data_IF_594812419540
#
_entry.id   IF_594812419540
#
_cell.length_a   1.000
_cell.length_b   1.000
_cell.length_c   1.000
_cell.angle_alpha   90.00
_cell.angle_beta   90.00
_cell.angle_gamma   90.00
#
_symmetry.space_group_name_H-M   'P 1'
#
loop_
_entity.id
_entity.type
_entity.pdbx_description
1 polymer ?
#
# COMPACT_ATOMS: atom_id res chain seq x y z
N UNK A 1 -10.33 11.65 -29.80
CA UNK A 1 -10.05 12.18 -28.39
C UNK A 1 -11.74 11.32 -27.30
N UNK A 2 -10.93 11.36 -26.79
CA UNK A 2 -11.97 9.92 -25.73
C UNK A 2 -11.97 10.68 -24.53
N UNK A 3 -11.88 11.32 -23.77
CA UNK A 3 -12.08 12.28 -22.76
C UNK A 3 -12.78 13.55 -23.29
N UNK A 4 -14.19 13.36 -22.72
CA UNK A 4 -15.16 14.43 -23.10
C UNK A 4 -14.62 16.10 -22.74
N UNK A 5 -14.57 16.95 -23.70
CA UNK A 5 -14.78 18.33 -23.67
C UNK A 5 -14.95 18.64 -22.23
N UNK A 6 -14.52 19.93 -21.93
CA UNK A 6 -14.55 20.67 -20.50
C UNK A 6 -14.99 19.94 -19.22
N UNK A 7 -14.22 18.37 -18.93
CA UNK A 7 -14.57 17.90 -17.87
C UNK A 7 -13.29 18.32 -17.47
N UNK A 8 -13.36 18.67 -15.82
CA UNK A 8 -11.97 19.28 -15.27
C UNK A 8 -10.90 17.89 -15.02
N UNK A 9 -9.55 18.23 -15.38
CA UNK A 9 -8.25 17.32 -15.19
C UNK A 9 -7.28 17.86 -14.17
N UNK A 10 -7.90 19.16 -13.85
CA UNK A 10 -7.05 20.00 -12.60
C UNK A 10 -7.60 20.79 -11.88
N UNK A 11 -7.58 21.00 -10.76
CA UNK A 11 -7.86 21.85 -9.80
C UNK A 11 -6.26 23.35 -9.25
N UNK A 12 -6.42 24.64 -9.66
CA UNK A 12 -4.98 24.84 -9.03
C UNK A 12 -5.12 24.81 -7.77
N UNK A 13 -3.94 25.12 -7.22
CA UNK A 13 -3.62 24.52 -5.81
C UNK A 13 -3.53 26.52 -5.33
N UNK A 14 -3.64 27.15 -5.87
CA UNK A 14 -3.47 29.00 -5.75
C UNK A 14 -4.71 29.40 -5.94
N UNK A 15 -5.47 28.68 -6.74
CA UNK A 15 -6.55 29.95 -7.27
C UNK A 15 -8.08 29.13 -6.69
N UNK A 16 -7.78 27.47 -6.88
CA UNK A 16 -8.92 26.69 -6.34
C UNK A 16 -9.92 26.52 -8.11
N UNK A 17 -9.39 27.23 -8.81
CA UNK A 17 -10.34 26.70 -10.14
C UNK A 17 -10.00 25.76 -10.32
N UNK A 18 -11.26 24.94 -11.38
CA UNK A 18 -11.14 23.89 -12.20
C UNK A 18 -10.79 24.11 -13.93
N UNK A 19 -9.59 23.18 -14.50
CA UNK A 19 -9.23 23.23 -15.23
C UNK A 19 -9.24 22.20 -16.13
N UNK A 20 -9.18 21.88 -17.52
CA UNK A 20 -9.52 20.82 -18.18
C UNK A 20 -8.34 20.63 -19.23
N UNK A 21 -6.71 20.74 -18.47
CA UNK A 21 -5.32 20.81 -19.27
C UNK A 21 -4.79 19.58 -19.83
N UNK A 22 -5.75 18.39 -19.72
CA UNK A 22 -5.19 17.13 -19.76
C UNK A 22 -6.16 16.43 -20.84
N UNK A 23 -5.58 16.23 -22.06
CA UNK A 23 -6.67 15.30 -23.02
C UNK A 23 -5.80 13.86 -23.08
N UNK A 24 -6.84 13.36 -23.80
CA UNK A 24 -6.92 11.75 -24.04
C UNK A 24 -7.15 11.68 -25.05
N UNK A 25 -5.88 10.50 -25.98
CA UNK A 25 -6.23 10.30 -27.12
C UNK A 25 -6.45 8.76 -27.56
N UNK A 26 -6.98 8.38 -28.10
CA UNK A 26 -7.00 6.70 -28.55
C UNK A 26 -7.22 6.48 -29.97
N UNK A 27 -6.31 5.43 -30.74
CA UNK A 27 -6.36 5.08 -31.72
C UNK A 27 -7.21 4.56 -32.31
N UNK A 28 -7.41 4.78 -33.68
CA UNK A 28 -9.13 4.25 -34.35
C UNK A 28 -9.04 2.65 -34.04
N UNK A 29 -8.30 1.37 -33.94
CA UNK A 29 -8.16 0.17 -33.85
C UNK A 29 -8.47 0.16 -32.14
N UNK A 30 -8.08 1.07 -31.20
CA UNK A 30 -8.35 0.65 -29.91
C UNK A 30 -9.92 1.04 -29.91
N UNK A 31 -10.51 2.37 -30.49
CA UNK A 31 -11.86 2.85 -29.73
C UNK A 31 -12.76 1.80 -29.99
N UNK A 32 -12.40 0.80 -31.06
CA UNK A 32 -14.39 -0.44 -30.60
C UNK A 32 -14.16 -1.31 -29.65
N UNK A 33 -12.65 -0.93 -28.89
CA UNK A 33 -12.84 -1.70 -27.45
C UNK A 33 -12.72 -0.78 -26.33
N UNK A 34 -12.83 0.25 -26.73
CA UNK A 34 -13.63 1.54 -25.37
C UNK A 34 -14.48 1.65 -25.01
N UNK A 35 -14.49 1.86 -23.75
CA UNK A 35 -15.63 1.53 -22.68
C UNK A 35 -16.15 2.50 -22.51
N UNK A 36 -15.10 3.28 -21.24
CA UNK A 36 -15.46 5.03 -20.60
C UNK A 36 -13.97 5.59 -20.23
N UNK A 37 -14.62 6.91 -20.28
CA UNK A 37 -13.08 7.73 -19.65
C UNK A 37 -13.91 8.87 -19.04
N UNK A 38 -13.40 9.10 -18.04
CA UNK A 38 -13.87 10.32 -17.25
C UNK A 38 -12.35 10.57 -15.99
N UNK A 39 -13.10 11.74 -15.48
CA UNK A 39 -12.17 11.62 -14.37
C UNK A 39 -12.51 11.18 -13.16
N UNK A 40 -11.61 11.10 -12.17
CA UNK A 40 -11.65 10.37 -10.61
C UNK A 40 -11.05 11.19 -9.88
N UNK A 41 -12.04 12.82 -8.88
CA UNK A 41 -11.34 13.39 -8.10
C UNK A 41 -11.17 12.86 -6.65
N UNK A 42 -11.80 11.57 -6.55
CA UNK A 42 -11.98 11.11 -5.23
C UNK A 42 -10.74 10.07 -5.25
N UNK A 43 -9.92 10.16 -6.37
CA UNK A 43 -8.36 9.68 -6.19
C UNK A 43 -7.24 10.13 -6.29
N UNK A 44 -7.82 11.54 -6.62
CA UNK A 44 -6.77 12.35 -6.04
C UNK A 44 -5.71 12.64 -5.31
N UNK A 45 -4.41 11.95 -5.61
CA UNK A 45 -3.45 12.19 -4.08
C UNK A 45 -3.04 13.07 -3.58
N UNK A 46 -2.79 13.52 -2.66
CA UNK A 46 -2.89 14.63 -1.76
C UNK A 46 -1.89 15.98 -2.00
N UNK A 47 -1.01 15.57 -2.76
CA UNK A 47 0.21 16.71 -2.78
C UNK A 47 0.04 16.94 -4.69
N UNK A 48 -1.12 16.63 -5.14
CA UNK A 48 -1.15 17.18 -6.86
C UNK A 48 -2.40 18.04 -7.13
N UNK A 49 -2.20 18.90 -8.08
CA UNK A 49 -3.40 19.40 -8.34
C UNK A 49 -3.64 18.63 -9.67
N UNK A 50 -3.52 18.19 -10.45
CA UNK A 50 -4.04 16.99 -11.35
C UNK A 50 -5.08 15.80 -10.59
N UNK A 51 -6.15 16.38 -11.44
CA UNK A 51 -7.10 14.89 -11.43
C UNK A 51 -6.83 13.53 -12.30
N UNK A 52 -7.06 12.02 -11.11
CA UNK A 52 -6.45 11.01 -12.24
C UNK A 52 -7.69 11.25 -12.96
N UNK A 53 -7.58 10.32 -14.85
CA UNK A 53 -8.17 10.31 -15.83
C UNK A 53 -8.32 8.92 -15.75
N UNK A 54 -9.42 8.61 -15.28
CA UNK A 54 -9.45 6.80 -15.57
C UNK A 54 -10.34 6.28 -16.85
N UNK A 55 -9.54 5.52 -17.63
CA UNK A 55 -10.27 4.71 -18.60
C UNK A 55 -10.49 3.91 -19.09
N UNK A 56 -11.34 2.93 -19.31
CA UNK A 56 -11.71 1.14 -19.30
C UNK A 56 -11.67 1.00 -20.97
N UNK A 57 -10.99 0.04 -21.13
CA UNK A 57 -11.50 -0.94 -22.37
C UNK A 57 -11.29 -2.03 -22.13
N UNK A 58 -12.20 -3.34 -23.26
CA UNK A 58 -12.37 -4.48 -22.87
C UNK A 58 -11.19 -4.93 -23.91
N UNK A 59 -10.63 -5.28 -23.16
CA UNK A 59 -8.45 -5.90 -23.64
C UNK A 59 -8.61 -7.29 -22.75
N UNK A 60 -8.49 -8.26 -23.74
CA UNK A 60 -7.85 -9.81 -23.06
C UNK A 60 -6.40 -9.57 -23.00
N UNK A 61 -6.30 -9.18 -21.77
CA UNK A 61 -4.78 -9.01 -21.35
C UNK A 61 -4.32 -10.03 -20.03
N UNK A 62 -3.27 -10.91 -20.46
CA UNK A 62 -2.77 -12.07 -19.44
C UNK A 62 -2.69 -11.51 -18.50
N UNK A 63 -3.36 -11.86 -17.30
CA UNK A 63 -3.38 -11.31 -15.75
C UNK A 63 -1.39 -12.01 -15.38
N UNK A 64 -1.14 -11.20 -15.05
CA UNK A 64 0.32 -11.42 -14.12
C UNK A 64 -0.66 -11.92 -12.40
N UNK A 65 -0.07 -13.24 -12.34
CA UNK A 65 -0.29 -13.80 -11.10
C UNK A 65 0.56 -13.85 -10.02
N UNK A 66 0.51 -13.21 -8.64
CA UNK A 66 1.24 -13.20 -8.28
C UNK A 66 0.66 -14.04 -6.97
N UNK A 67 1.93 -15.55 -6.47
CA UNK A 67 1.42 -16.21 -5.51
C UNK A 67 1.01 -15.45 -3.93
N UNK A 68 -0.18 -16.24 -3.50
CA UNK A 68 -0.53 -15.34 -1.94
C UNK A 68 0.55 -15.81 -0.95
N UNK A 69 0.14 -15.04 -0.37
CA UNK A 69 1.14 -15.65 0.93
C UNK A 69 0.62 -15.64 2.67
N UNK A 70 1.15 -16.07 3.44
CA UNK A 70 0.57 -16.16 5.37
C UNK A 70 0.40 -14.52 5.40
N UNK A 71 -1.07 -13.91 5.54
CA UNK A 71 -0.25 -12.13 6.19
C UNK A 71 -0.56 -12.28 7.70
N UNK A 72 0.56 -12.71 8.04
CA UNK A 72 0.55 -12.53 9.87
C UNK A 72 0.61 -11.37 10.39
N UNK A 73 0.87 -10.42 9.55
CA UNK A 73 0.45 -8.99 9.75
C UNK A 73 -1.27 -9.34 10.53
N UNK A 74 -1.84 -9.31 9.38
CA UNK A 74 -3.63 -9.26 9.43
C UNK A 74 -4.07 -10.39 10.60
N UNK A 75 -3.28 -10.83 11.09
CA UNK A 75 -4.16 -12.44 11.95
C UNK A 75 -4.12 -11.63 13.24
N UNK A 76 -5.67 -11.92 13.69
CA UNK A 76 -6.35 -12.09 15.32
C UNK A 76 -5.37 -12.63 15.65
N UNK A 77 -4.47 -12.14 16.38
CA UNK A 77 -3.63 -12.78 17.56
C UNK A 77 -4.15 -13.63 18.80
N UNK A 78 -5.51 -12.95 19.29
CA UNK A 78 -6.52 -13.69 20.04
C UNK A 78 -6.97 -14.40 19.76
N UNK A 79 -7.69 -14.59 18.54
CA UNK A 79 -8.90 -15.94 18.20
C UNK A 79 -7.64 -16.46 17.81
N UNK A 80 -6.59 -16.06 17.20
CA UNK A 80 -5.29 -17.37 16.93
C UNK A 80 -5.28 -18.00 17.93
N UNK A 81 -4.50 -17.86 19.43
CA UNK A 81 -3.84 -18.14 20.28
C UNK A 81 -5.47 -19.09 21.44
N UNK A 82 -6.05 -18.71 21.00
CA UNK A 82 -7.64 -19.35 21.77
C UNK A 82 -7.96 -20.44 20.99
N UNK A 83 -7.72 -20.75 19.53
CA UNK A 83 -8.21 -22.08 18.83
C UNK A 83 -6.71 -22.35 18.81
N UNK A 84 -5.81 -22.26 19.15
CA UNK A 84 -4.40 -23.08 19.05
C UNK A 84 -4.07 -23.89 20.91
N UNK A 85 -4.67 -22.79 21.55
CA UNK A 85 -4.42 -23.31 23.14
C UNK A 85 -5.66 -24.78 22.64
N UNK A 86 -6.48 -24.27 22.52
CA UNK A 86 -7.83 -25.31 22.57
C UNK A 86 -7.49 -26.59 22.01
N UNK A 87 -6.64 -26.55 20.48
CA UNK A 87 -6.38 -27.25 19.62
C UNK A 87 -5.17 -28.40 20.50
N UNK A 88 -4.11 -27.69 21.18
CA UNK A 88 -3.17 -28.07 21.77
C UNK A 88 -3.49 -28.80 23.41
N UNK A 89 -4.24 -28.62 23.95
CA UNK A 89 -5.33 -29.13 25.10
C UNK A 89 -5.94 -30.51 24.68
N UNK A 90 -5.89 -30.73 23.47
CA UNK A 90 -6.51 -32.09 23.00
C UNK A 90 -5.49 -33.25 22.56
N UNK A 91 -3.88 -32.40 22.46
CA UNK A 91 -3.30 -33.47 22.48
C UNK A 91 -2.55 -34.29 23.18
N UNK A 92 -2.31 -35.37 23.09
CA UNK A 92 -1.71 -36.28 24.03
C UNK A 92 -0.88 -35.74 24.82
N UNK A 93 -1.48 -36.37 26.70
CA UNK A 93 0.16 -36.05 27.62
C UNK A 93 0.61 -36.70 27.96
N UNK A 94 0.51 -38.03 27.54
CA UNK A 94 1.27 -39.17 28.57
C UNK A 94 2.77 -38.72 27.89
N UNK A 95 3.63 -39.47 29.09
CA UNK A 95 4.54 -39.74 29.11
C UNK A 95 5.43 -39.99 27.65
N UNK A 96 6.45 -39.16 26.86
CA UNK A 96 7.17 -39.63 25.41
C UNK A 96 8.25 -41.02 26.34
N UNK A 97 7.76 -42.28 25.84
CA UNK A 97 8.37 -43.55 26.60
C UNK A 97 8.93 -44.23 24.80
N UNK A 98 8.58 -44.00 23.88
CA UNK A 98 8.91 -44.06 22.72
C UNK A 98 9.22 -43.38 21.24
N UNK A 99 9.94 -43.84 20.54
CA UNK A 99 9.96 -42.86 19.19
C UNK A 99 8.70 -42.92 18.76
N UNK A 100 8.11 -43.77 18.77
CA UNK A 100 6.36 -43.26 18.36
C UNK A 100 5.56 -42.82 18.37
N UNK A 101 5.37 -42.65 20.03
CA UNK A 101 4.99 -41.77 21.03
C UNK A 101 5.68 -40.35 20.91
N UNK A 102 6.78 -39.91 20.74
CA UNK A 102 7.16 -38.58 20.08
C UNK A 102 6.88 -38.35 18.74
N UNK A 103 7.32 -39.40 17.73
CA UNK A 103 6.46 -38.95 16.76
C UNK A 103 4.81 -38.80 16.77
N UNK A 104 4.16 -39.17 17.31
CA UNK A 104 2.93 -39.07 17.52
C UNK A 104 2.19 -37.78 17.68
N UNK A 105 3.04 -36.98 18.84
CA UNK A 105 2.58 -35.90 19.41
C UNK A 105 3.44 -34.55 18.72
N UNK A 106 4.34 -34.70 18.01
CA UNK A 106 5.24 -34.18 16.99
C UNK A 106 3.87 -34.05 16.03
N UNK A 107 3.22 -34.68 15.04
CA UNK A 107 2.24 -34.87 14.78
C UNK A 107 1.34 -34.04 15.15
N UNK A 108 0.73 -34.32 16.22
CA UNK A 108 -0.68 -33.75 16.85
C UNK A 108 -0.52 -32.34 16.80
N UNK A 109 0.77 -31.67 17.61
CA UNK A 109 1.08 -30.42 17.68
C UNK A 109 1.26 -29.60 16.64
N UNK A 110 1.84 -30.01 15.24
CA UNK A 110 1.99 -29.71 13.58
C UNK A 110 0.56 -29.15 13.36
N UNK A 111 -0.51 -30.54 13.28
CA UNK A 111 -1.82 -30.53 12.83
C UNK A 111 -2.51 -29.07 13.53
N UNK A 112 -2.11 -29.30 14.87
CA UNK A 112 -2.89 -27.81 15.96
C UNK A 112 -2.15 -26.64 15.76
N UNK A 113 -1.00 -26.59 14.91
CA UNK A 113 -0.56 -25.15 14.32
C UNK A 113 -1.16 -25.10 12.95
N UNK A 114 -0.88 -25.88 12.07
CA UNK A 114 -1.51 -26.03 10.76
C UNK A 114 -2.78 -25.17 10.53
N UNK A 115 -3.96 -26.26 11.62
CA UNK A 115 -5.36 -25.66 11.69
C UNK A 115 -5.43 -24.08 12.26
N UNK A 116 -4.75 -23.80 13.20
CA UNK A 116 -4.41 -22.10 13.50
C UNK A 116 -4.57 -21.71 12.30
N UNK A 117 -3.60 -22.01 11.68
CA UNK A 117 -3.13 -21.10 10.61
C UNK A 117 -4.18 -20.90 9.60
N UNK A 118 -4.57 -22.04 9.43
CA UNK A 118 -5.71 -22.50 8.34
C UNK A 118 -7.32 -21.23 8.51
N UNK A 119 -6.98 -21.40 9.86
CA UNK A 119 -8.09 -20.85 10.14
C UNK A 119 -8.07 -19.39 10.81
N UNK A 120 -6.69 -18.71 11.06
CA UNK A 120 -7.00 -17.50 11.32
C UNK A 120 -5.94 -16.43 10.90
N UNK A 121 -5.11 -17.34 9.90
CA UNK A 121 -3.80 -16.63 9.24
C UNK A 121 -4.42 -16.03 7.88
N UNK A 122 -5.01 -15.17 7.41
CA UNK A 122 -5.64 -14.75 6.18
C UNK A 122 -4.20 -14.60 4.99
N UNK A 123 -4.91 -14.98 4.11
CA UNK A 123 -3.84 -14.64 2.54
C UNK A 123 -3.77 -13.58 2.08
N UNK A 124 -2.54 -12.67 2.22
CA UNK A 124 -2.43 -11.99 1.31
C UNK A 124 -2.98 -11.31 -0.13
N UNK A 125 -3.69 -10.68 -0.54
CA UNK A 125 -3.61 -10.37 -1.97
C UNK A 125 -2.81 -9.24 -2.54
N UNK A 126 -1.44 -10.04 -3.12
CA UNK A 126 -0.52 -9.42 -3.57
C UNK A 126 -0.65 -8.81 -4.56
N UNK A 127 -0.46 -7.53 -4.83
CA UNK A 127 -0.83 -6.80 -6.31
C UNK A 127 0.83 -5.64 -6.29
N UNK A 128 0.48 -5.68 -7.33
CA UNK A 128 2.33 -4.77 -7.63
C UNK A 128 2.41 -3.38 -7.09
N UNK A 129 1.06 -2.91 -6.81
CA UNK A 129 0.86 -1.77 -6.24
C UNK A 129 0.79 -1.56 -4.68
N UNK A 130 0.54 -2.48 -4.17
CA UNK A 130 0.76 -3.11 -2.23
C UNK A 130 1.99 -2.55 -1.90
N UNK A 131 2.05 -1.30 -1.09
CA UNK A 131 2.65 -0.84 -0.29
C UNK A 131 2.90 -1.31 1.26
N UNK A 132 4.43 -1.60 1.77
CA UNK A 132 4.64 -2.39 3.10
C UNK A 132 4.01 -1.41 3.82
N UNK A 133 4.18 -0.04 4.06
CA UNK A 133 3.81 0.82 4.78
C UNK A 133 2.50 1.11 4.99
N UNK A 134 1.94 0.02 4.18
CA UNK A 134 0.20 0.23 4.13
C UNK A 134 -0.34 0.09 5.27
N UNK A 135 -1.43 0.71 6.02
CA UNK A 135 -1.90 0.09 7.07
C UNK A 135 -3.52 0.19 7.54
N UNK A 136 -4.63 -0.57 7.88
CA UNK A 136 -6.13 -0.24 7.77
C UNK A 136 -6.20 0.92 7.86
N UNK A 137 -5.74 1.82 9.20
CA UNK A 137 -6.33 3.16 9.30
C UNK A 137 -5.78 3.89 8.27
N UNK A 138 -4.79 4.11 7.19
CA UNK A 138 -4.69 4.99 6.03
C UNK A 138 -5.90 4.45 4.69
N UNK A 139 -6.65 3.12 5.11
CA UNK A 139 -7.46 2.57 4.61
C UNK A 139 -8.85 3.63 4.40
N UNK A 140 -8.94 3.70 5.88
CA UNK A 140 -9.67 4.20 6.67
C UNK A 140 -10.06 5.69 6.22
N UNK A 141 -8.90 6.49 6.90
CA UNK A 141 -8.92 7.78 6.03
C UNK A 141 -8.76 8.11 4.74
N UNK A 142 -8.37 7.79 3.73
CA UNK A 142 -8.36 7.75 2.65
C UNK A 142 -9.89 7.46 2.07
N UNK A 143 -10.48 6.51 2.46
CA UNK A 143 -12.41 6.19 2.32
C UNK A 143 -13.19 7.63 2.84
N UNK A 144 -12.90 7.91 3.90
CA UNK A 144 -13.37 9.33 4.21
C UNK A 144 -13.25 10.87 3.29
N UNK A 145 -11.54 10.72 3.31
CA UNK A 145 -10.95 11.70 2.31
C UNK A 145 -11.85 11.59 0.84
N UNK A 146 -12.02 10.31 0.27
CA UNK A 146 -12.67 10.18 -1.13
C UNK A 146 -14.07 10.41 -0.82
N UNK A 147 -15.10 10.05 0.01
CA UNK A 147 -16.52 10.76 0.59
C UNK A 147 -16.28 12.35 0.16
N UNK A 148 -15.14 12.92 1.12
CA UNK A 148 -15.56 14.26 0.97
C UNK A 148 -15.05 15.08 0.21
N UNK A 149 -14.50 14.36 -0.69
CA UNK A 149 -13.28 15.33 -1.97
C UNK A 149 -14.56 15.07 -3.29
N UNK A 150 -15.67 13.83 -2.90
CA UNK A 150 -16.65 14.19 -3.73
C UNK A 150 -17.44 15.04 -3.69
N UNK A 151 -18.27 15.37 -2.39
CA UNK A 151 -19.20 16.05 -1.74
C UNK A 151 -18.43 17.59 -2.82
N UNK A 152 -16.80 17.96 -2.20
CA UNK A 152 -16.43 19.16 -2.99
C UNK A 152 -16.37 19.18 -4.25
N UNK A 153 -16.13 18.22 -5.50
CA UNK A 153 -16.88 18.35 -6.51
C UNK A 153 -17.62 18.37 -7.20
N UNK A 154 -18.39 17.64 -6.37
CA UNK A 154 -19.75 17.71 -6.77
C UNK A 154 -20.10 19.77 -6.69
N UNK A 155 -19.98 19.76 -5.16
CA UNK A 155 -20.20 21.31 -5.10
C UNK A 155 -19.24 22.33 -6.10
N UNK A 156 -17.95 22.05 -6.66
CA UNK A 156 -17.23 22.88 -6.95
C UNK A 156 -18.01 24.27 -7.88
N UNK A 157 -19.19 24.44 -8.07
CA UNK A 157 -19.34 25.78 -8.67
C UNK A 157 -20.18 26.64 -7.54
N UNK A 158 -19.61 26.15 -6.14
CA UNK A 158 -20.39 27.05 -5.11
C UNK A 158 -18.72 27.17 -4.15
N UNK A 159 -18.23 28.12 -4.43
CA UNK A 159 -16.62 28.43 -3.80
C UNK A 159 -17.02 28.52 -1.99
N UNK A 160 -17.77 29.04 -1.61
CA UNK A 160 -17.99 29.06 -0.61
C UNK A 160 -18.92 27.62 0.58
N UNK A 161 -18.73 26.71 0.03
CA UNK A 161 -19.45 25.79 0.92
C UNK A 161 -19.03 25.26 1.67
N UNK A 162 -19.01 24.57 2.75
CA UNK A 162 -18.17 24.03 4.22
C UNK A 162 -17.88 22.56 3.39
N UNK A 163 -17.89 22.49 2.84
CA UNK A 163 -17.33 20.64 2.27
C UNK A 163 -16.13 20.88 1.49
N UNK A 164 -15.52 22.08 1.09
CA UNK A 164 -14.22 22.50 0.49
C UNK A 164 -13.45 22.70 1.45
N UNK A 165 -13.47 23.01 2.34
CA UNK A 165 -13.07 23.34 3.99
C UNK A 165 -12.56 22.10 4.42
N UNK A 166 -14.24 21.26 4.88
CA UNK A 166 -14.34 19.77 5.17
C UNK A 166 -12.85 18.92 4.00
N UNK A 167 -13.17 18.94 3.32
CA UNK A 167 -11.92 18.14 2.43
C UNK A 167 -10.81 18.43 2.78
N UNK A 168 -10.44 19.79 2.18
CA UNK A 168 -9.16 20.39 2.66
C UNK A 168 -8.38 19.94 4.40
N UNK A 169 -9.34 19.74 5.13
CA UNK A 169 -8.40 19.52 6.41
C UNK A 169 -8.40 17.74 6.81
N UNK A 170 -9.58 17.10 5.94
CA UNK A 170 -8.80 15.77 5.75
C UNK A 170 -7.75 14.99 5.12
N UNK A 171 -7.49 15.90 3.76
CA UNK A 171 -6.36 15.78 2.84
C UNK A 171 -5.23 16.34 3.47
N UNK A 172 -5.14 17.37 4.79
CA UNK A 172 -3.76 17.48 5.64
C UNK A 172 -3.77 16.42 6.48
N UNK A 173 -4.88 16.34 7.14
CA UNK A 173 -4.44 15.02 8.43
C UNK A 173 -4.16 13.45 7.32
N UNK A 174 -4.63 13.16 5.99
CA UNK A 174 -4.10 12.28 5.60
C UNK A 174 -2.64 12.26 4.81
N UNK A 175 -2.29 13.44 4.51
CA UNK A 175 -0.88 13.80 4.23
C UNK A 175 -0.13 13.72 5.22
N UNK A 176 -0.68 14.01 6.35
CA UNK A 176 0.43 14.05 7.71
C UNK A 176 0.59 12.34 8.10
N UNK A 177 -0.94 11.71 8.14
CA UNK A 177 -0.81 10.52 8.65
C UNK A 177 0.38 9.23 7.63
N UNK A 178 0.33 9.84 6.23
CA UNK A 178 0.83 9.04 5.31
C UNK A 178 3.06 9.28 5.57
N UNK A 179 3.09 10.32 5.62
CA UNK A 179 4.37 11.28 6.03
C UNK A 179 5.19 9.96 7.25
N UNK A 180 3.77 10.32 8.38
CA UNK A 180 4.21 9.51 9.58
C UNK A 180 4.15 8.22 8.99
N UNK A 181 3.59 7.82 9.42
CA UNK A 181 3.62 5.93 9.05
C UNK A 181 4.56 5.61 7.81
N UNK A 182 4.53 6.35 6.95
CA UNK A 182 6.27 5.57 5.94
C UNK A 182 7.72 6.46 7.15
N UNK A 183 7.72 7.34 7.80
CA UNK A 183 8.61 7.34 8.73
C UNK A 183 8.44 5.93 9.50
N UNK A 184 7.39 5.71 10.61
CA UNK A 184 7.56 4.95 11.69
C UNK A 184 7.85 3.72 10.70
N UNK A 185 7.30 3.10 9.51
CA UNK A 185 8.00 2.03 9.00
C UNK A 185 8.94 1.77 8.77
N UNK A 186 9.45 3.04 7.82
CA UNK A 186 11.42 2.93 7.63
C UNK A 186 11.99 2.65 9.13
N UNK A 187 12.00 3.35 10.02
CA UNK A 187 12.68 3.60 11.24
C UNK A 187 12.89 2.22 11.93
N UNK A 188 11.52 1.72 11.89
CA UNK A 188 11.07 -0.40 12.49
C UNK A 188 11.58 -0.68 11.52
N UNK A 189 12.02 -0.43 10.71
CA UNK A 189 12.52 -1.62 9.13
C UNK A 189 14.26 -1.36 9.73
N UNK A 190 14.46 -0.32 9.80
CA UNK A 190 16.10 -0.12 10.55
C UNK A 190 16.93 -0.90 11.45
N UNK A 191 15.63 -0.62 12.68
CA UNK A 191 15.96 -1.26 13.83
C UNK A 191 16.04 -2.72 13.67
N UNK A 192 15.31 -3.14 12.79
CA UNK A 192 15.34 -4.83 12.45
C UNK A 192 16.53 -5.51 11.66
N UNK A 193 17.30 -4.63 11.29
CA UNK A 193 18.54 -4.88 10.14
C UNK A 193 19.69 -5.90 10.71
N UNK A 194 19.73 -6.55 10.15
CA UNK A 194 20.92 -7.41 10.16
C UNK A 194 22.06 -7.20 9.28
N UNK A 195 23.61 -7.57 9.69
CA UNK A 195 24.64 -7.46 8.65
C UNK A 195 24.04 -7.82 7.27
N UNK A 196 23.23 -9.03 7.02
CA UNK A 196 23.07 -9.16 5.07
C UNK A 196 22.01 -8.16 5.23
N UNK A 197 21.33 -7.57 5.39
CA UNK A 197 20.25 -6.44 4.93
C UNK A 197 21.37 -4.79 4.84
N UNK A 198 22.31 -4.74 5.11
CA UNK A 198 22.53 -3.49 5.12
C UNK A 198 22.73 -3.11 3.50
N UNK A 199 23.09 -4.30 2.84
CA UNK A 199 23.13 -4.27 1.18
C UNK A 199 21.75 -3.91 0.43
N UNK A 200 20.54 -4.57 1.48
CA UNK A 200 19.39 -4.39 1.14
C UNK A 200 18.96 -2.95 1.17
N UNK A 201 19.08 -2.33 2.04
CA UNK A 201 19.14 -0.83 2.73
C UNK A 201 19.52 0.07 1.30
N UNK A 202 21.16 0.10 1.26
CA UNK A 202 21.73 0.83 -0.04
C UNK A 202 21.00 1.04 -0.91
N UNK A 203 20.41 -0.11 -1.45
CA UNK A 203 19.36 -0.54 -2.94
C UNK A 203 18.21 0.24 -2.32
N UNK A 204 17.54 0.20 -1.39
CA UNK A 204 16.46 1.09 -1.06
C UNK A 204 16.67 2.50 -0.92
N UNK A 205 17.52 2.89 -0.37
CA UNK A 205 17.80 4.17 -0.41
C UNK A 205 17.89 5.30 -1.67
N UNK A 206 18.30 4.63 -2.83
CA UNK A 206 18.42 5.28 -3.76
C UNK A 206 19.62 6.40 -4.12
N UNK A 207 20.66 6.19 -2.78
CA UNK A 207 21.81 6.38 -2.94
C UNK A 207 22.78 5.64 -3.41
N UNK A 208 23.64 5.95 -4.08
CA UNK A 208 24.67 5.87 -5.04
C UNK A 208 25.68 4.77 -3.65
N UNK A 209 26.45 3.54 -3.99
CA UNK A 209 26.87 3.01 -3.34
C UNK A 209 28.04 3.84 -2.20
N UNK A 210 28.60 3.53 -1.12
CA UNK A 210 28.92 3.96 0.25
C UNK A 210 30.53 4.32 -0.57
N UNK A 211 31.18 3.23 -1.50
CA UNK A 211 32.46 3.24 -2.19
C UNK A 211 32.62 4.04 -3.54
N UNK A 212 31.57 4.79 -3.81
CA UNK A 212 31.28 6.17 -4.74
C UNK A 212 31.68 7.13 -4.14
N UNK A 213 31.20 7.32 -3.01
CA UNK A 213 31.59 8.43 -1.53
C UNK A 213 32.84 8.73 -1.46
N UNK A 214 33.73 7.78 -1.75
CA UNK A 214 35.32 8.70 -1.42
C UNK A 214 35.51 9.89 -2.04
N UNK A 215 35.86 10.47 -0.85
CA UNK A 215 36.76 11.90 -1.74
C UNK A 215 37.88 11.34 -1.94
N UNK A 216 38.29 12.04 -3.43
CA UNK A 216 39.04 11.69 -4.30
C UNK A 216 40.47 11.85 -3.26
N UNK A 217 40.94 11.00 -3.22
CA UNK A 217 42.65 10.50 -2.24
C UNK A 217 43.29 11.62 -3.47
N UNK A 218 43.23 12.93 -3.16
CA UNK A 218 44.29 13.71 -3.70
C UNK A 218 44.60 14.75 -3.07
N UNK A 219 44.57 15.14 -2.02
CA UNK A 219 45.08 16.13 -1.09
C UNK A 219 45.38 16.34 0.26
N UNK A 220 46.27 14.79 0.65
CA UNK A 220 47.10 14.40 2.01
C UNK A 220 48.68 14.22 1.58
N UNK A 221 49.14 15.61 0.88
CA UNK A 221 50.71 15.33 0.63
C UNK A 221 50.48 16.60 -0.28
N UNK A 222 50.29 17.50 1.10
CA UNK A 222 51.06 19.06 0.77
C UNK A 222 50.71 19.59 2.54
N UNK A 223 51.26 18.87 3.69
CA UNK A 223 52.24 20.28 4.15
C UNK A 223 52.93 19.76 5.16
N UNK A 224 54.29 20.32 5.36
CA UNK A 224 55.74 20.26 5.82
C UNK A 224 55.03 19.37 7.15
#
# INVERSE_FOLDING_TARGET
>A
MILLKDIPTLKAHAMGNYTCTDNVFCSEDMAENFITCRTAPTLRPTKTDHIPILFSFHLDVGNRTFMPRLNWRATDWQEFRKMLEAKLAQCPQHAIATTEDMEDKIQKVDEAVELAIKAHVPMSKPCPHSKRWWNPSLSEQRTQLGKAQNRSYARRNMPDYPDHEHAQCLQNTFSRAIVSVKKTHWDKWLDGLTEADIWNMQKLSGEPPLWTALPSIRHVIALA
#
